data_IF_493031607257
#
_entry.id   IF_493031607257
#
_cell.length_a   1.000
_cell.length_b   1.000
_cell.length_c   1.000
_cell.angle_alpha   90.00
_cell.angle_beta   90.00
_cell.angle_gamma   90.00
#
_symmetry.space_group_name_H-M   'P 1'
#
loop_
_entity.id
_entity.type
_entity.pdbx_description
1 polymer ?
#
# COMPACT_ATOMS: atom_id res chain seq x y z
N UNK A 1 -12.84 17.70 19.24
CA UNK A 1 -13.77 17.82 18.55
C UNK A 1 -12.73 16.82 17.73
N UNK A 2 -13.71 15.99 16.72
CA UNK A 2 -12.96 14.89 15.99
C UNK A 2 -12.81 15.59 14.62
N UNK A 3 -11.54 15.62 14.12
CA UNK A 3 -11.62 15.96 12.75
C UNK A 3 -12.30 14.77 11.52
N UNK A 4 -12.70 15.33 10.91
CA UNK A 4 -13.59 14.47 9.43
C UNK A 4 -12.41 14.87 8.19
N UNK A 5 -12.63 14.44 7.83
CA UNK A 5 -11.94 14.29 5.81
C UNK A 5 -12.91 13.88 5.05
N UNK A 6 -13.24 14.75 3.31
CA UNK A 6 -13.81 14.25 2.95
C UNK A 6 -13.32 12.97 2.12
N UNK A 7 -14.30 12.36 1.29
CA UNK A 7 -13.95 10.81 0.66
C UNK A 7 -12.77 11.73 -0.35
N UNK A 8 -12.60 12.52 -1.34
CA UNK A 8 -11.69 13.18 -1.82
C UNK A 8 -10.62 13.40 -1.38
N UNK A 9 -10.58 14.04 -0.12
CA UNK A 9 -9.38 14.36 0.63
C UNK A 9 -8.55 13.45 0.94
N UNK A 10 -9.31 12.30 1.17
CA UNK A 10 -8.62 10.77 1.65
C UNK A 10 -8.03 10.35 -0.05
N UNK A 11 -8.85 10.67 -0.83
CA UNK A 11 -8.14 10.22 -2.36
C UNK A 11 -7.34 11.08 -3.01
N UNK A 12 -7.11 12.40 -2.95
CA UNK A 12 -6.01 12.81 -2.93
C UNK A 12 -4.98 12.66 -2.41
N UNK A 13 -4.87 12.63 -0.78
CA UNK A 13 -4.01 11.72 -0.19
C UNK A 13 -3.04 10.20 -0.62
N UNK A 14 -4.04 9.91 -1.24
CA UNK A 14 -3.74 8.51 -1.91
C UNK A 14 -2.97 8.71 -3.23
N UNK A 15 -3.14 9.47 -4.12
CA UNK A 15 -2.81 9.77 -4.94
C UNK A 15 -1.23 10.74 -4.98
N UNK A 16 -1.21 11.06 -3.66
CA UNK A 16 -0.25 12.19 -3.37
C UNK A 16 -0.35 13.71 -4.06
N UNK A 17 -1.32 14.09 -3.84
CA UNK A 17 -2.31 15.43 -4.69
C UNK A 17 -2.83 16.38 -3.47
N UNK A 18 -2.91 15.88 -2.29
CA UNK A 18 -3.36 16.46 -1.52
C UNK A 18 -2.72 17.88 -1.16
N UNK A 19 -3.75 18.80 -0.76
CA UNK A 19 -3.37 20.34 -0.42
C UNK A 19 -2.30 20.34 0.65
N UNK A 20 -0.94 21.00 1.14
CA UNK A 20 -0.24 21.26 2.33
C UNK A 20 -1.13 21.41 3.46
N UNK A 21 -2.31 22.42 3.36
CA UNK A 21 -2.64 22.69 4.49
C UNK A 21 -3.48 21.63 5.21
N UNK A 22 -4.11 20.93 4.47
CA UNK A 22 -5.03 19.76 4.49
C UNK A 22 -4.27 18.58 5.27
N UNK A 23 -2.54 18.21 4.64
CA UNK A 23 -1.92 17.43 5.18
C UNK A 23 -1.42 17.32 6.19
N UNK A 24 -0.93 18.90 6.77
CA UNK A 24 -0.42 19.49 8.39
C UNK A 24 -1.59 19.19 9.41
N UNK A 25 -2.75 19.51 8.66
CA UNK A 25 -4.06 19.14 9.66
C UNK A 25 -4.03 18.18 9.92
N UNK A 26 -3.96 17.13 9.13
CA UNK A 26 -4.32 15.73 9.09
C UNK A 26 -3.02 14.79 10.27
N UNK A 27 -1.72 15.70 10.19
CA UNK A 27 -0.81 15.20 11.15
C UNK A 27 -0.86 15.70 12.29
N UNK A 28 -1.56 16.60 12.69
CA UNK A 28 -0.90 17.37 13.86
C UNK A 28 -2.38 16.93 14.78
N UNK A 29 -3.86 17.20 14.11
CA UNK A 29 -5.19 17.30 14.74
C UNK A 29 -5.60 15.67 15.16
N UNK A 30 -6.86 15.39 16.43
CA UNK A 30 -6.77 13.88 16.26
C UNK A 30 -7.39 13.19 15.50
N UNK A 31 -7.26 12.47 15.15
CA UNK A 31 -7.15 11.33 14.09
C UNK A 31 -9.01 11.61 13.65
N UNK A 32 -9.23 11.27 12.30
CA UNK A 32 -10.64 10.75 11.78
C UNK A 32 -11.07 9.14 12.09
N UNK A 33 -11.83 8.77 12.96
CA UNK A 33 -12.28 7.59 13.05
C UNK A 33 -12.89 7.00 11.53
N UNK A 34 -13.51 7.43 10.71
CA UNK A 34 -13.89 7.01 9.36
C UNK A 34 -12.90 6.82 8.37
N UNK A 35 -11.13 7.36 8.28
CA UNK A 35 -10.33 7.24 7.32
C UNK A 35 -10.09 5.68 7.20
N UNK A 36 -10.48 4.67 7.48
CA UNK A 36 -9.96 3.50 7.46
C UNK A 36 -11.05 3.56 6.09
N UNK A 37 -12.43 3.43 6.49
CA UNK A 37 -13.52 3.08 5.58
C UNK A 37 -13.41 3.87 4.50
N UNK A 38 -13.12 5.23 4.40
CA UNK A 38 -12.78 6.08 3.57
C UNK A 38 -11.72 5.41 2.56
N UNK A 39 -10.80 5.33 3.31
CA UNK A 39 -9.26 4.65 2.48
C UNK A 39 -9.54 3.23 1.55
N UNK A 40 -10.47 2.25 2.39
CA UNK A 40 -10.42 0.91 1.78
C UNK A 40 -11.37 1.45 0.40
N UNK A 41 -12.33 2.38 0.70
CA UNK A 41 -13.38 2.80 -0.77
C UNK A 41 -12.80 3.51 -1.72
N UNK A 42 -11.42 4.28 -1.25
CA UNK A 42 -10.51 4.26 -2.46
C UNK A 42 -9.63 3.55 -3.03
N UNK A 43 -9.48 2.78 -2.59
CA UNK A 43 -8.43 1.48 -2.55
C UNK A 43 -9.05 0.60 -3.39
N UNK A 44 -10.28 0.30 -3.04
CA UNK A 44 -11.31 -0.57 -4.13
C UNK A 44 -11.48 -0.35 -5.72
N UNK A 45 -11.79 1.16 -5.58
CA UNK A 45 -11.95 1.88 -6.75
C UNK A 45 -10.78 1.84 -8.03
N UNK A 46 -9.56 1.62 -7.45
CA UNK A 46 -8.47 1.88 -7.96
C UNK A 46 -8.10 0.44 -8.72
N UNK A 47 -8.54 -1.14 -8.15
CA UNK A 47 -7.86 -1.85 -8.70
C UNK A 47 -9.24 -2.76 -9.72
N UNK A 48 -8.59 -3.32 -10.56
CA UNK A 48 -9.07 -3.96 -11.64
C UNK A 48 -10.27 -5.08 -11.25
N UNK A 49 -9.92 -5.93 -9.91
CA UNK A 49 -10.77 -7.01 -9.62
C UNK A 49 -12.11 -6.63 -8.47
N UNK A 50 -12.77 -7.26 -8.58
CA UNK A 50 -14.10 -7.45 -7.71
C UNK A 50 -13.80 -7.92 -5.69
N UNK A 51 -12.87 -8.45 -5.89
CA UNK A 51 -12.75 -8.99 -4.11
C UNK A 51 -12.77 -7.90 -3.10
N UNK A 52 -13.33 -8.15 -2.48
CA UNK A 52 -12.91 -7.20 -1.18
C UNK A 52 -12.14 -7.01 -0.49
N UNK A 53 -11.49 -5.63 -0.64
CA UNK A 53 -10.13 -5.41 0.53
C UNK A 53 -10.61 -5.29 1.89
N UNK A 54 -9.59 -6.29 2.31
CA UNK A 54 -9.66 -6.22 3.92
C UNK A 54 -9.03 -5.30 4.70
N UNK A 55 -7.41 -5.66 4.45
CA UNK A 55 -6.27 -4.86 4.62
C UNK A 55 -5.37 -4.47 3.62
N UNK A 56 -5.15 -2.90 3.64
CA UNK A 56 -3.82 -2.62 2.58
C UNK A 56 -2.32 -2.90 3.14
N UNK A 57 -1.24 -3.76 2.65
CA UNK A 57 -0.42 -4.29 3.41
C UNK A 57 0.78 -3.16 2.79
N UNK A 58 0.29 -2.40 1.44
CA UNK A 58 1.36 -1.52 0.81
C UNK A 58 0.73 -0.90 -0.04
N UNK A 59 1.31 -0.04 -1.36
CA UNK A 59 0.73 0.40 -2.05
C UNK A 59 -0.23 -0.31 -3.05
N UNK A 60 0.62 -1.22 -3.58
CA UNK A 60 0.19 -2.53 -4.89
C UNK A 60 -0.20 -3.70 -4.12
N UNK A 61 -0.43 -3.97 -2.56
CA UNK A 61 -0.45 -5.38 -2.17
C UNK A 61 -1.39 -5.46 -1.09
N UNK A 62 -2.30 -6.61 -0.68
CA UNK A 62 -3.64 -6.21 0.10
C UNK A 62 -4.20 -7.86 0.54
N UNK A 63 -4.48 -7.51 1.53
CA UNK A 63 -5.31 -9.01 2.35
C UNK A 63 -6.54 -8.63 2.03
N UNK A 64 -7.41 -9.34 0.64
CA UNK A 64 -8.42 -9.40 0.00
C UNK A 64 -9.49 -10.93 0.93
N UNK A 65 -11.00 -10.68 0.54
CA UNK A 65 -11.75 -11.81 0.45
C UNK A 65 -12.21 -11.93 -0.63
N UNK A 66 -11.80 -13.33 -1.51
CA UNK A 66 -12.01 -13.54 -2.29
C UNK A 66 -13.78 -13.90 -2.69
N UNK A 67 -14.68 -14.44 -3.39
CA UNK A 67 -15.89 -14.68 -3.87
C UNK A 67 -16.03 -15.93 -2.96
N UNK A 68 -14.99 -16.77 -2.89
CA UNK A 68 -15.45 -18.13 -2.28
C UNK A 68 -14.94 -18.16 -0.98
N UNK A 69 -14.75 -16.58 -0.29
CA UNK A 69 -14.77 -16.23 1.23
C UNK A 69 -13.43 -16.95 1.71
N UNK A 70 -12.61 -16.58 0.86
CA UNK A 70 -10.91 -17.13 0.89
C UNK A 70 -10.41 -15.63 0.99
N UNK A 71 -9.68 -15.67 2.38
CA UNK A 71 -8.81 -14.33 2.49
C UNK A 71 -7.47 -15.11 2.52
N UNK A 72 -7.05 -13.57 1.26
CA UNK A 72 -5.73 -14.06 0.08
C UNK A 72 -5.03 -12.82 0.15
N UNK A 73 -3.41 -13.03 -0.08
CA UNK A 73 -2.37 -11.78 -0.66
C UNK A 73 -2.43 -11.93 -1.47
N UNK A 74 -3.35 -9.91 -2.19
CA UNK A 74 -3.23 -10.37 -3.64
C UNK A 74 -2.48 -9.25 -4.43
N UNK A 75 -2.17 -9.23 -5.12
CA UNK A 75 -1.38 -7.66 -5.55
C UNK A 75 -2.30 -6.84 -6.54
N UNK A 76 -2.16 -5.59 -6.62
CA UNK A 76 -3.41 -5.07 -7.53
C UNK A 76 -3.47 -5.41 -8.85
N UNK A 77 -2.62 -5.94 -9.47
CA UNK A 77 -2.69 -6.76 -10.99
C UNK A 77 -3.62 -7.56 -11.02
N UNK A 78 -4.06 -8.18 -9.83
CA UNK A 78 -4.89 -9.48 -9.89
C UNK A 78 -4.51 -10.86 -9.41
N UNK A 79 -2.79 -10.45 -9.25
CA UNK A 79 -2.18 -11.91 -8.96
C UNK A 79 -2.36 -12.47 -7.48
N UNK A 80 -2.24 -13.43 -7.19
CA UNK A 80 -2.91 -14.18 -5.62
C UNK A 80 -1.19 -14.85 -5.29
N UNK A 81 -0.53 -14.14 -4.15
CA UNK A 81 0.05 -14.71 -3.49
C UNK A 81 -0.23 -16.27 -2.48
N UNK A 82 -1.02 -16.19 -2.12
CA UNK A 82 -1.47 -16.89 -1.55
C UNK A 82 -2.36 -17.10 0.01
N UNK A 83 -2.44 -18.14 0.86
CA UNK A 83 -3.41 -17.77 2.26
C UNK A 83 -2.64 -16.20 3.30
N UNK A 84 -3.72 -15.75 3.40
CA UNK A 84 -2.67 -14.53 4.40
C UNK A 84 -2.00 -15.07 5.23
N UNK A 85 -2.40 -16.36 5.93
CA UNK A 85 -1.25 -16.56 7.02
C UNK A 85 -0.26 -16.53 6.84
N UNK A 86 0.46 -17.20 5.33
CA UNK A 86 1.34 -17.20 4.99
C UNK A 86 2.06 -16.27 4.55
N UNK A 87 3.33 -15.93 4.42
CA UNK A 87 4.28 -14.95 3.95
C UNK A 87 4.36 -14.91 2.56
N UNK A 88 3.48 -13.65 2.00
CA UNK A 88 3.89 -13.95 0.65
C UNK A 88 4.69 -13.53 -0.49
N UNK A 89 6.29 -13.37 0.63
CA UNK A 89 7.57 -13.53 -0.06
C UNK A 89 7.90 -14.86 -0.65
N UNK A 90 7.28 -15.61 0.27
CA UNK A 90 7.91 -17.42 -0.34
C UNK A 90 6.98 -17.48 -1.60
N UNK A 91 6.27 -17.39 -2.00
CA UNK A 91 5.60 -17.12 -3.76
C UNK A 91 6.01 -15.95 -4.70
N UNK A 92 6.46 -14.74 -4.06
CA UNK A 92 7.00 -13.87 -5.07
C UNK A 92 8.62 -14.38 -5.93
N UNK A 93 8.74 -13.71 -6.58
CA UNK A 93 10.28 -13.62 -7.48
C UNK A 93 10.87 -12.64 -6.66
N UNK A 94 12.42 -13.21 -6.40
CA UNK A 94 13.06 -12.55 -5.89
C UNK A 94 14.56 -12.36 -6.52
N UNK A 95 15.02 -11.17 -6.80
CA UNK A 95 16.42 -10.84 -7.33
C UNK A 95 17.49 -10.59 -6.45
N UNK A 96 18.34 -11.14 -6.44
CA UNK A 96 19.11 -10.58 -5.55
C UNK A 96 20.63 -10.09 -6.13
N UNK A 97 20.83 -8.90 -5.62
CA UNK A 97 21.76 -8.25 -5.89
C UNK A 97 23.61 -8.89 -4.81
N UNK A 98 23.82 -9.31 -5.55
CA UNK A 98 24.90 -10.23 -4.36
C UNK A 98 26.50 -9.48 -5.16
N UNK A 99 26.42 -9.18 -6.07
CA UNK A 99 27.97 -8.54 -6.56
C UNK A 99 27.75 -7.34 -6.78
N UNK A 100 28.91 -6.45 -6.84
CA UNK A 100 29.34 -5.44 -6.74
C UNK A 100 28.97 -4.45 -8.27
N UNK A 101 29.17 -5.54 -9.62
CA UNK A 101 28.35 -4.78 -10.75
C UNK A 101 26.60 -4.68 -10.14
N UNK A 102 26.40 -5.76 -9.68
CA UNK A 102 24.93 -5.46 -10.02
C UNK A 102 24.12 -4.08 -8.62
N UNK A 103 25.12 -4.22 -7.66
CA UNK A 103 24.82 -2.84 -6.54
C UNK A 103 25.20 -1.67 -7.51
N UNK A 104 26.33 -1.54 -8.15
CA UNK A 104 26.12 0.02 -9.19
C UNK A 104 25.16 0.51 -9.95
N UNK A 105 24.24 -0.41 -10.03
CA UNK A 105 22.85 -0.54 -11.30
C UNK A 105 21.95 0.61 -10.46
N UNK A 106 22.12 0.29 -8.82
CA UNK A 106 21.11 0.99 -8.09
C UNK A 106 21.42 2.27 -7.03
N UNK A 107 23.22 2.42 -6.84
CA UNK A 107 23.57 3.11 -6.45
C UNK A 107 25.28 3.41 -6.96
N UNK A 108 25.26 4.80 -6.59
CA UNK A 108 26.68 5.35 -7.27
C UNK A 108 27.74 5.00 -7.01
N UNK A 109 29.30 4.64 -7.73
CA UNK A 109 30.39 4.24 -7.35
C UNK A 109 30.69 5.19 -6.26
N UNK A 110 31.09 4.84 -5.22
CA UNK A 110 31.88 5.86 -4.25
C UNK A 110 31.61 6.19 -3.17
N UNK A 111 29.86 6.37 -3.03
CA UNK A 111 28.99 6.00 -1.93
C UNK A 111 29.58 5.03 -1.01
N UNK A 112 30.13 5.31 -0.02
CA UNK A 112 30.24 4.52 1.79
C UNK A 112 28.71 4.36 2.14
N UNK A 113 28.13 2.93 1.84
CA UNK A 113 26.86 2.90 2.37
C UNK A 113 27.16 1.96 4.25
N UNK A 114 28.50 1.59 4.39
CA UNK A 114 29.27 1.83 5.50
C UNK A 114 29.51 2.67 6.60
N UNK A 115 27.91 3.74 7.05
CA UNK A 115 28.68 4.21 8.41
C UNK A 115 27.97 4.20 9.34
#
# INVERSE_FOLDING_TARGET
>A
MSTTYTRKQVADLVDGDLDWETVRKMLFMPKDKDRFINYISVLQEKVSWSDKIILPLGPHLYIVESKENKLLNKCSCGYVFGPYKENWKMNALIYVRDEPEKFKEVYPQGESILR
#
